data_IF_637280747343
#
_entry.id   IF_637280747343
#
_cell.length_a   1.000
_cell.length_b   1.000
_cell.length_c   1.000
_cell.angle_alpha   90.00
_cell.angle_beta   90.00
_cell.angle_gamma   90.00
#
_symmetry.space_group_name_H-M   'P 1'
#
loop_
_entity.id
_entity.type
_entity.pdbx_description
1 polymer ?
#
# COMPACT_ATOMS: atom_id res chain seq x y z
N UNK A 1 -6.90 0.60 -9.81
CA UNK A 1 -6.15 -0.43 -9.31
C UNK A 1 -4.70 0.06 -9.69
N UNK A 2 -4.04 -0.41 -10.43
CA UNK A 2 -2.62 -0.39 -10.72
C UNK A 2 -2.00 0.86 -10.71
N UNK A 3 -2.71 2.32 -11.57
CA UNK A 3 -2.64 3.18 -11.77
C UNK A 3 -2.85 3.86 -10.45
N UNK A 4 -3.35 3.53 -9.43
CA UNK A 4 -3.64 4.32 -7.95
C UNK A 4 -2.82 3.96 -6.86
N UNK A 5 -2.01 2.74 -7.34
CA UNK A 5 -1.14 2.28 -6.67
C UNK A 5 0.12 2.73 -7.10
N UNK A 6 1.50 1.40 -7.53
CA UNK A 6 2.41 1.56 -7.45
C UNK A 6 2.94 1.58 -8.99
N UNK A 7 1.83 1.90 -10.22
CA UNK A 7 2.21 1.55 -11.60
C UNK A 7 3.24 0.47 -12.04
N UNK A 8 2.41 -0.41 -11.52
CA UNK A 8 3.00 -2.14 -12.12
C UNK A 8 4.26 -2.54 -11.20
N UNK A 9 5.00 -1.37 -10.49
CA UNK A 9 6.27 -1.76 -9.46
C UNK A 9 6.29 -2.81 -8.75
N UNK A 10 4.68 -2.61 -7.79
CA UNK A 10 5.04 -3.48 -6.99
C UNK A 10 3.83 -4.40 -6.73
N UNK A 11 3.75 -5.35 -6.27
CA UNK A 11 2.44 -6.70 -6.21
C UNK A 11 1.22 -5.85 -5.76
N UNK A 12 -0.03 -6.60 -6.10
CA UNK A 12 -1.15 -6.26 -5.70
C UNK A 12 -2.20 -7.09 -5.72
N UNK A 13 -2.66 -6.52 -4.77
CA UNK A 13 -4.01 -7.95 -3.73
C UNK A 13 -5.04 -7.57 -4.75
N UNK A 14 -5.29 -7.13 -5.18
CA UNK A 14 -6.45 -6.96 -6.25
C UNK A 14 -7.66 -5.87 -5.94
N UNK A 15 -7.61 -5.81 -4.59
CA UNK A 15 -9.07 -4.86 -4.47
C UNK A 15 -9.31 -2.92 -4.96
N UNK A 16 -9.99 -3.11 -4.91
CA UNK A 16 -9.76 -1.09 -5.28
C UNK A 16 -10.58 -0.41 -3.97
N UNK A 17 -10.01 0.58 -4.45
CA UNK A 17 -9.90 1.81 -3.73
C UNK A 17 -11.75 2.29 -3.50
N UNK A 18 -12.14 2.96 -4.35
CA UNK A 18 -13.36 4.26 -4.84
C UNK A 18 -14.33 3.69 -4.10
N UNK A 19 -15.55 3.99 -3.52
CA UNK A 19 -16.63 3.42 -3.54
C UNK A 19 -16.29 2.64 -2.14
N UNK A 20 -15.95 2.26 -1.43
CA UNK A 20 -15.70 1.99 -0.10
C UNK A 20 -15.75 3.05 1.32
N UNK A 21 -16.31 2.25 2.28
CA UNK A 21 -15.36 3.03 3.41
C UNK A 21 -14.43 2.31 4.10
N UNK A 22 -13.80 3.32 5.35
CA UNK A 22 -12.86 2.71 6.24
C UNK A 22 -12.84 1.30 6.44
N UNK A 23 -13.74 0.63 6.75
CA UNK A 23 -13.87 -0.70 7.30
C UNK A 23 -13.53 -1.72 6.16
N UNK A 24 -13.77 -1.32 4.73
CA UNK A 24 -13.43 -2.14 3.66
C UNK A 24 -11.82 -2.39 3.96
N UNK A 25 -11.27 -3.60 4.23
CA UNK A 25 -9.60 -3.49 4.21
C UNK A 25 -8.73 -3.50 3.08
N UNK A 26 -9.96 -3.53 1.94
CA UNK A 26 -8.93 -3.31 0.33
C UNK A 26 -8.32 -1.97 0.71
N UNK A 27 -8.98 -1.22 1.25
CA UNK A 27 -8.73 0.28 1.39
C UNK A 27 -7.52 0.20 2.35
N UNK A 28 -8.40 0.13 3.73
CA UNK A 28 -7.43 0.68 4.98
C UNK A 28 -6.14 -0.14 5.43
N UNK A 29 -6.07 -1.31 4.73
CA UNK A 29 -5.12 -2.30 5.43
C UNK A 29 -3.71 -1.96 4.09
N UNK A 30 -4.41 -1.40 2.47
CA UNK A 30 -3.26 -0.64 1.52
C UNK A 30 -2.66 0.42 1.92
N UNK A 31 -3.66 1.03 2.61
CA UNK A 31 -3.40 2.57 4.02
C UNK A 31 -2.01 2.14 4.44
N UNK A 32 -2.48 1.28 5.15
CA UNK A 32 -1.66 0.99 6.40
C UNK A 32 -0.30 0.14 5.94
N UNK A 33 -0.58 -0.40 5.08
CA UNK A 33 0.69 -1.16 4.45
C UNK A 33 2.06 -0.37 3.69
N UNK A 34 1.32 0.84 2.82
CA UNK A 34 1.95 1.57 2.79
C UNK A 34 2.76 2.89 3.43
N UNK A 35 1.70 2.94 4.67
CA UNK A 35 2.62 3.93 5.94
C UNK A 35 3.47 3.42 6.32
N UNK A 36 3.54 1.89 6.70
CA UNK A 36 4.61 0.92 7.49
C UNK A 36 5.38 0.78 6.39
N UNK A 37 5.77 0.87 5.15
CA UNK A 37 6.58 0.34 4.06
C UNK A 37 7.19 2.09 4.13
N UNK A 38 6.66 3.16 3.72
CA UNK A 38 7.31 4.26 4.28
C UNK A 38 7.71 4.73 5.18
N UNK A 39 7.66 4.23 6.37
CA UNK A 39 7.85 4.56 7.56
C UNK A 39 9.09 3.69 8.01
N UNK A 40 9.41 2.65 7.52
CA UNK A 40 10.73 1.98 7.01
C UNK A 40 11.64 2.59 6.69
N UNK A 41 11.35 3.04 5.12
CA UNK A 41 12.39 3.59 4.25
C UNK A 41 12.70 5.00 4.82
N UNK A 42 11.74 5.99 5.71
CA UNK A 42 11.88 7.25 6.13
C UNK A 42 13.06 6.73 7.63
N UNK A 43 12.87 5.75 8.33
CA UNK A 43 13.77 5.54 9.25
C UNK A 43 15.15 4.99 8.84
N UNK A 44 15.49 4.70 7.43
CA UNK A 44 16.57 4.58 6.97
C UNK A 44 16.60 2.97 7.20
N UNK A 45 15.82 2.09 7.57
CA UNK A 45 16.34 0.59 7.59
C UNK A 45 16.21 0.22 6.77
N UNK A 46 15.74 0.03 5.49
CA UNK A 46 16.07 -0.33 3.99
C UNK A 46 15.93 1.10 3.03
N UNK A 47 16.22 0.49 1.91
CA UNK A 47 16.65 1.61 0.86
C UNK A 47 15.09 1.67 -0.10
N UNK A 48 14.58 0.11 -0.40
CA UNK A 48 13.28 -0.15 -1.10
C UNK A 48 12.83 -0.87 -0.02
N UNK A 49 11.44 -1.60 0.13
CA UNK A 49 10.57 -2.76 0.44
C UNK A 49 9.31 -2.73 0.30
N UNK A 50 8.57 -4.12 0.23
CA UNK A 50 7.21 -4.67 -0.45
C UNK A 50 6.85 -4.86 1.12
N UNK A 51 5.99 -4.44 1.49
CA UNK A 51 4.74 -5.26 3.00
C UNK A 51 3.48 -5.89 2.53
N UNK A 52 3.49 -6.51 2.69
CA UNK A 52 2.49 -7.80 2.64
C UNK A 52 1.70 -8.10 3.95
#
# INVERSE_FOLDING_TARGET
IIVDTYGGWGAHGGGAFSGKDYTKVDRSAAYAARWVAKSLVKAKLCRRVLVQ
#
